data_IF_264453517709
#
_entry.id   IF_264453517709
#
_cell.length_a   1.000
_cell.length_b   1.000
_cell.length_c   1.000
_cell.angle_alpha   90.00
_cell.angle_beta   90.00
_cell.angle_gamma   90.00
#
_symmetry.space_group_name_H-M   'P 1'
#
loop_
_entity.id
_entity.type
_entity.pdbx_description
1 polymer ?
#
# COMPACT_ATOMS: atom_id res chain seq x y z
N UNK A 1 14.60 26.51 15.02
CA UNK A 1 14.25 24.93 14.57
C UNK A 1 13.30 24.66 13.46
N UNK A 2 13.80 24.65 12.17
CA UNK A 2 12.49 25.17 11.06
C UNK A 2 12.05 23.74 10.35
N UNK A 3 12.37 23.03 10.96
CA UNK A 3 12.08 21.46 10.18
C UNK A 3 12.33 20.36 11.01
N UNK A 4 11.29 19.12 11.33
CA UNK A 4 11.14 18.31 12.24
C UNK A 4 10.93 17.11 11.27
N UNK A 5 11.80 16.19 12.10
CA UNK A 5 11.42 14.69 11.46
C UNK A 5 10.21 14.19 11.44
N UNK A 6 9.78 13.74 10.41
CA UNK A 6 8.46 12.70 10.23
C UNK A 6 7.91 11.68 9.77
N UNK A 7 9.53 11.28 8.85
CA UNK A 7 9.80 10.14 8.55
C UNK A 7 11.40 9.39 8.59
N UNK A 8 11.09 8.16 9.48
CA UNK A 8 12.68 8.03 9.94
C UNK A 8 13.05 6.82 8.68
N UNK A 9 14.33 7.05 8.62
CA UNK A 9 15.42 6.29 7.85
C UNK A 9 14.74 4.66 7.30
N UNK A 10 14.47 3.97 8.27
CA UNK A 10 13.71 2.41 8.41
C UNK A 10 12.60 2.61 7.82
N UNK A 11 11.31 3.86 7.86
CA UNK A 11 10.30 3.68 7.34
C UNK A 11 10.60 3.96 5.40
N UNK A 12 11.60 4.77 5.51
CA UNK A 12 11.74 5.41 4.34
C UNK A 12 12.08 3.62 3.19
N UNK A 13 13.02 3.80 3.47
CA UNK A 13 13.53 2.05 3.59
C UNK A 13 12.25 0.82 2.87
N UNK A 14 11.30 0.48 4.28
CA UNK A 14 10.58 -0.36 3.95
C UNK A 14 9.79 0.65 2.76
N UNK A 15 8.87 1.20 2.92
CA UNK A 15 8.20 2.41 1.59
C UNK A 15 8.89 1.86 0.09
N UNK A 16 10.20 2.53 -0.14
CA UNK A 16 10.38 2.13 -1.43
C UNK A 16 10.40 0.34 -1.51
N UNK A 17 11.01 0.24 -0.84
CA UNK A 17 10.82 -1.83 -0.95
C UNK A 17 9.63 -2.07 -1.26
N UNK A 18 8.97 -1.71 -0.55
CA UNK A 18 7.01 -2.13 -0.54
C UNK A 18 6.71 -1.75 -1.85
N UNK A 19 7.31 -0.15 -2.51
CA UNK A 19 6.56 0.66 -4.00
C UNK A 19 7.46 -0.45 -5.14
N UNK A 20 8.42 -0.73 -4.81
CA UNK A 20 8.96 -1.75 -6.03
C UNK A 20 8.38 -3.23 -6.26
N UNK A 21 8.71 -3.61 -5.15
CA UNK A 21 8.05 -5.19 -5.13
C UNK A 21 6.26 -5.18 -5.03
N UNK A 22 5.44 -4.41 -4.67
CA UNK A 22 4.24 -4.19 -5.23
C UNK A 22 4.16 -4.20 -6.24
N UNK A 23 4.68 -3.04 -7.25
CA UNK A 23 4.44 -2.49 -8.53
C UNK A 23 5.08 -3.67 -9.55
N UNK A 24 5.99 -4.37 -9.00
CA UNK A 24 6.52 -5.52 -10.29
C UNK A 24 5.03 -6.20 -9.75
N UNK A 25 4.73 -6.95 -8.77
CA UNK A 25 3.53 -7.95 -8.17
C UNK A 25 2.84 -7.89 -9.15
N UNK A 26 2.12 -6.79 -8.79
CA UNK A 26 1.31 -5.78 -9.99
C UNK A 26 0.96 -5.57 -11.05
N UNK A 27 2.36 -5.78 -11.98
CA UNK A 27 2.36 -5.82 -13.42
C UNK A 27 2.39 -7.08 -13.87
N UNK A 28 3.10 -8.29 -12.58
CA UNK A 28 3.21 -9.33 -13.17
C UNK A 28 1.78 -10.44 -12.70
N UNK A 29 0.97 -9.44 -11.89
CA UNK A 29 -0.54 -10.43 -11.45
C UNK A 29 -1.32 -9.74 -12.72
N UNK A 30 -1.28 -8.55 -13.26
CA UNK A 30 -2.21 -8.05 -14.11
C UNK A 30 -2.22 -8.91 -15.36
N UNK A 31 -0.99 -9.49 -15.84
CA UNK A 31 -0.78 -10.21 -17.04
C UNK A 31 -1.02 -11.53 -16.83
N UNK A 32 -0.93 -11.69 -15.66
CA UNK A 32 -2.04 -13.28 -14.77
C UNK A 32 -3.49 -13.49 -14.73
N UNK A 33 -4.13 -12.02 -14.32
CA UNK A 33 -5.26 -11.69 -14.32
C UNK A 33 -6.08 -11.83 -15.87
N UNK A 34 -5.53 -10.75 -16.41
CA UNK A 34 -6.07 -10.94 -17.77
C UNK A 34 -4.89 -10.98 -18.87
N UNK A 35 -4.39 -11.98 -19.63
CA UNK A 35 -3.72 -11.86 -20.50
C UNK A 35 -4.10 -11.68 -21.86
N UNK A 36 -5.16 -11.41 -21.87
CA UNK A 36 -5.83 -10.62 -23.33
C UNK A 36 -5.60 -9.43 -23.20
N UNK A 37 -5.61 -8.29 -21.97
CA UNK A 37 -5.35 -7.15 -22.00
C UNK A 37 -4.04 -6.76 -21.86
N UNK A 38 -3.53 -7.64 -21.16
CA UNK A 38 -2.08 -7.51 -20.74
C UNK A 38 -1.12 -8.73 -21.24
N UNK A 39 -1.41 -9.29 -22.37
CA UNK A 39 -0.53 -10.29 -23.45
C UNK A 39 0.80 -9.54 -24.05
N UNK A 40 0.56 -8.09 -24.43
CA UNK A 40 1.83 -7.24 -25.22
C UNK A 40 2.76 -7.29 -24.12
N UNK A 41 2.48 -7.09 -23.12
CA UNK A 41 4.18 -7.28 -21.83
C UNK A 41 4.35 -8.67 -21.47
N UNK A 42 3.70 -9.89 -21.58
CA UNK A 42 4.26 -11.38 -21.76
C UNK A 42 4.81 -11.31 -22.91
N UNK A 43 4.38 -11.03 -24.07
CA UNK A 43 5.36 -10.97 -25.79
C UNK A 43 6.78 -10.14 -25.05
N UNK A 44 6.54 -8.83 -24.25
CA UNK A 44 7.75 -8.06 -24.28
C UNK A 44 8.75 -8.78 -23.62
N UNK A 45 8.16 -9.92 -22.36
CA UNK A 45 8.78 -10.50 -21.42
C UNK A 45 9.68 -11.55 -22.39
N UNK A 46 8.48 -11.67 -23.30
CA UNK A 46 9.30 -13.30 -23.59
C UNK A 46 9.87 -14.08 -24.73
N UNK A 47 9.68 -12.38 -25.88
CA UNK A 47 10.52 -12.26 -27.00
C UNK A 47 11.98 -12.37 -26.76
N UNK A 48 12.58 -11.99 -25.93
CA UNK A 48 14.42 -12.78 -25.58
C UNK A 48 14.71 -13.97 -25.52
N UNK A 49 13.58 -14.43 -25.00
CA UNK A 49 13.87 -16.10 -24.71
C UNK A 49 13.51 -17.34 -25.59
N UNK A 50 12.09 -16.96 -26.18
CA UNK A 50 11.38 -17.89 -27.13
C UNK A 50 11.88 -18.50 -27.60
N UNK A 51 13.10 -18.16 -28.67
CA UNK A 51 13.88 -18.70 -29.34
C UNK A 51 14.06 -20.16 -28.65
N UNK A 52 15.32 -19.52 -27.30
CA UNK A 52 15.57 -20.40 -26.63
C UNK A 52 14.87 -21.83 -25.82
N UNK A 53 13.53 -21.40 -25.40
CA UNK A 53 12.86 -21.86 -25.25
C UNK A 53 12.15 -22.48 -26.21
N UNK A 54 12.30 -22.55 -27.07
CA UNK A 54 11.30 -23.82 -28.41
C UNK A 54 9.79 -23.03 -27.82
N UNK A 55 8.97 -21.86 -27.37
CA UNK A 55 7.92 -21.77 -27.86
C UNK A 55 7.40 -20.32 -28.27
N UNK A 56 6.06 -19.74 -28.54
CA UNK A 56 5.88 -18.65 -28.75
C UNK A 56 5.67 -17.84 -27.42
N UNK A 57 6.10 -16.54 -28.00
CA UNK A 57 6.97 -15.25 -26.98
C UNK A 57 5.91 -15.11 -25.82
N UNK A 58 4.54 -15.07 -26.34
CA UNK A 58 3.83 -14.90 -25.20
C UNK A 58 3.67 -15.98 -24.33
N UNK A 59 3.66 -17.09 -24.34
CA UNK A 59 3.77 -18.60 -23.89
C UNK A 59 5.18 -18.54 -22.60
N UNK A 60 5.94 -17.95 -23.61
CA UNK A 60 7.24 -17.69 -23.03
C UNK A 60 7.41 -16.78 -21.72
N UNK A 61 6.65 -15.56 -21.86
CA UNK A 61 6.60 -14.77 -21.41
C UNK A 61 5.55 -14.84 -20.10
N UNK A 62 4.79 -15.34 -20.07
CA UNK A 62 3.93 -16.11 -19.12
C UNK A 62 4.42 -16.96 -18.34
N UNK A 63 5.21 -18.02 -18.41
CA UNK A 63 5.86 -18.67 -17.57
C UNK A 63 6.56 -18.11 -16.74
N UNK A 64 7.77 -17.02 -17.61
CA UNK A 64 8.77 -16.17 -16.75
C UNK A 64 7.87 -15.40 -16.07
N UNK A 65 6.79 -14.61 -16.19
CA UNK A 65 6.07 -13.68 -15.39
C UNK A 65 5.20 -14.55 -14.13
N UNK A 66 4.76 -15.73 -14.25
CA UNK A 66 4.34 -16.52 -13.24
C UNK A 66 5.29 -17.04 -12.45
N UNK A 67 6.42 -17.36 -13.05
CA UNK A 67 7.69 -17.78 -11.85
C UNK A 67 7.70 -16.56 -11.10
N UNK A 68 8.39 -15.42 -11.32
CA UNK A 68 8.52 -14.24 -11.03
C UNK A 68 7.76 -13.50 -10.08
N UNK A 69 6.22 -13.69 -10.76
CA UNK A 69 5.83 -13.06 -9.76
C UNK A 69 5.49 -13.88 -8.35
N UNK A 70 5.74 -15.31 -8.29
CA UNK A 70 5.55 -16.23 -7.28
C UNK A 70 7.36 -15.65 -6.19
N UNK A 71 8.11 -15.80 -6.97
CA UNK A 71 9.55 -15.22 -6.47
C UNK A 71 9.40 -13.85 -5.53
N UNK A 72 8.65 -13.14 -6.36
CA UNK A 72 8.63 -11.55 -5.71
C UNK A 72 7.70 -12.01 -4.68
N UNK A 73 7.02 -12.60 -4.42
CA UNK A 73 5.50 -12.72 -3.63
C UNK A 73 6.31 -13.37 -1.97
N UNK A 74 7.23 -14.12 -2.47
CA UNK A 74 7.97 -14.59 -1.00
C UNK A 74 8.93 -13.89 -0.40
N UNK A 75 9.66 -12.94 -1.20
CA UNK A 75 10.26 -12.11 -1.41
C UNK A 75 9.90 -10.72 0.03
N UNK A 76 8.34 -10.29 -1.38
CA UNK A 76 7.65 -9.00 -0.11
C UNK A 76 7.02 -9.21 0.75
N UNK A 77 6.36 -10.65 0.80
CA UNK A 77 5.93 -11.34 2.12
C UNK A 77 6.84 -10.80 2.96
N UNK A 78 8.25 -11.71 3.23
CA UNK A 78 9.37 -11.80 4.09
C UNK A 78 9.08 -10.62 4.86
N UNK A 79 9.55 -9.47 3.41
CA UNK A 79 9.59 -7.48 3.89
C UNK A 79 8.25 -7.60 5.22
N UNK A 80 7.24 -7.92 4.52
CA UNK A 80 5.98 -7.81 5.59
C UNK A 80 5.95 -8.13 6.36
N UNK A 81 6.56 -8.90 6.50
CA UNK A 81 6.46 -10.18 8.00
C UNK A 81 7.48 -9.21 9.11
N UNK A 82 8.91 -8.90 8.51
CA UNK A 82 10.23 -8.38 9.43
C UNK A 82 9.66 -6.83 9.17
N UNK A 83 8.97 -6.01 8.64
CA UNK A 83 8.33 -4.65 9.27
C UNK A 83 7.45 -4.50 9.93
N UNK A 84 6.15 -5.40 10.04
CA UNK A 84 4.93 -5.91 10.91
C UNK A 84 5.81 -5.96 12.16
N UNK A 85 6.80 -6.78 12.34
CA UNK A 85 7.16 -7.43 13.35
C UNK A 85 8.03 -6.25 14.39
N UNK A 86 8.35 -5.41 13.25
CA UNK A 86 9.17 -4.30 14.03
C UNK A 86 8.17 -3.07 14.50
N UNK A 87 7.41 -2.86 13.42
CA UNK A 87 6.29 -2.40 13.97
C UNK A 87 5.34 -2.31 15.56
N UNK A 88 5.07 -3.70 15.80
CA UNK A 88 4.99 -4.18 16.71
C UNK A 88 5.65 -4.72 17.94
N UNK A 89 7.04 -4.69 17.38
CA UNK A 89 7.89 -4.88 19.03
C UNK A 89 8.18 -3.24 19.63
N UNK A 90 8.11 -2.24 18.69
CA UNK A 90 8.37 -0.63 19.09
C UNK A 90 7.42 -0.18 19.09
N UNK A 91 5.89 -0.39 19.19
CA UNK A 91 4.68 -0.08 19.06
C UNK A 91 4.32 0.92 18.25
N UNK A 92 5.28 1.24 16.93
CA UNK A 92 5.13 1.95 15.95
C UNK A 92 4.05 2.36 15.17
N UNK A 93 2.96 1.40 15.50
CA UNK A 93 1.60 1.39 14.91
C UNK A 93 0.69 2.73 15.31
N UNK A 94 1.41 3.96 14.79
CA UNK A 94 0.38 5.26 15.13
C UNK A 94 -1.13 5.60 14.03
N UNK A 95 -1.14 4.92 12.84
CA UNK A 95 -1.85 4.93 12.09
C UNK A 95 -3.56 4.64 12.07
N UNK A 96 -3.72 3.86 13.38
CA UNK A 96 -4.75 3.79 14.04
C UNK A 96 -5.30 4.60 14.84
N UNK A 97 -4.29 5.53 15.48
CA UNK A 97 -4.59 6.08 16.50
C UNK A 97 -5.85 6.83 16.35
N UNK A 98 -6.01 7.57 15.34
CA UNK A 98 -7.40 8.01 15.14
C UNK A 98 -8.96 7.51 15.08
N UNK A 99 -8.50 6.37 15.36
CA UNK A 99 -9.80 5.44 15.32
C UNK A 99 -10.41 5.04 16.72
N UNK A 100 -9.70 6.03 17.87
CA UNK A 100 -10.05 6.05 18.74
C UNK A 100 -10.82 7.02 19.36
N UNK A 101 -11.10 8.03 18.38
CA UNK A 101 -12.48 8.90 18.48
C UNK A 101 -13.59 7.88 18.02
N UNK A 102 -14.95 9.03 18.45
CA UNK A 102 -16.02 8.13 18.32
C UNK A 102 -16.80 7.99 17.43
N UNK A 103 -17.14 7.16 16.95
CA UNK A 103 -17.80 7.13 15.33
C UNK A 103 -18.61 8.18 14.71
N UNK A 104 -19.37 8.66 15.66
CA UNK A 104 -19.68 10.18 14.93
C UNK A 104 -19.09 11.37 14.85
N UNK A 105 -17.98 11.13 15.49
CA UNK A 105 -16.92 12.22 14.94
C UNK A 105 -16.18 12.00 14.34
N UNK A 106 -15.98 10.46 14.33
CA UNK A 106 -14.78 9.56 12.63
C UNK A 106 -15.78 10.61 11.57
N UNK A 107 -17.05 9.88 11.25
CA UNK A 107 -17.90 10.56 10.49
C UNK A 107 -17.95 11.94 9.76
N UNK A 108 -17.97 12.80 10.84
CA UNK A 108 -17.88 14.13 10.72
C UNK A 108 -16.55 14.89 10.12
N UNK A 109 -15.38 14.57 10.53
CA UNK A 109 -14.19 14.67 10.13
C UNK A 109 -13.80 13.84 8.94
N UNK A 110 -14.34 12.72 8.63
CA UNK A 110 -13.87 12.19 7.41
C UNK A 110 -14.90 13.13 5.74
N UNK A 111 -15.95 13.38 6.76
CA UNK A 111 -16.79 14.47 5.43
C UNK A 111 -15.83 15.34 5.13
N UNK A 112 -15.61 16.44 6.39
CA UNK A 112 -14.73 17.31 6.03
C UNK A 112 -13.25 17.03 5.52
N UNK A 113 -12.91 16.20 5.91
CA UNK A 113 -11.45 15.74 4.95
C UNK A 113 -11.40 15.80 3.62
N UNK A 114 -12.42 14.62 3.25
CA UNK A 114 -12.80 14.21 1.77
C UNK A 114 -13.77 15.65 1.12
N UNK A 115 -14.37 16.39 2.21
CA UNK A 115 -14.64 17.83 1.30
C UNK A 115 -13.51 19.27 0.96
N UNK A 116 -12.28 18.96 2.27
CA UNK A 116 -11.40 19.69 1.79
C UNK A 116 -10.47 19.02 0.58
N UNK A 117 -10.49 18.02 0.31
CA UNK A 117 -9.39 17.30 -0.95
C UNK A 117 -9.94 17.62 -2.23
N UNK A 118 -11.54 17.22 -2.07
CA UNK A 118 -12.19 17.32 -3.52
C UNK A 118 -12.86 18.50 -3.73
N UNK A 119 -12.93 19.16 -3.15
CA UNK A 119 -13.45 20.52 -3.58
C UNK A 119 -13.06 21.67 -2.65
N UNK A 120 -11.79 21.96 -2.21
CA UNK A 120 -10.81 22.90 -1.86
C UNK A 120 -11.73 23.65 -0.46
N UNK A 121 -12.53 23.17 0.17
CA UNK A 121 -13.56 23.82 1.33
C UNK A 121 -12.16 24.09 2.67
N UNK A 122 -12.24 24.68 3.50
CA UNK A 122 -11.54 24.91 4.61
C UNK A 122 -11.97 23.75 5.65
N UNK A 123 -11.07 23.27 6.88
CA UNK A 123 -11.38 22.42 7.58
C UNK A 123 -11.75 23.22 8.55
N UNK A 124 -13.15 22.70 8.76
CA UNK A 124 -13.85 23.10 10.35
C UNK A 124 -12.56 22.92 11.71
N UNK A 125 -12.13 24.30 12.36
CA UNK A 125 -11.42 24.74 13.57
C UNK A 125 -11.20 23.55 14.23
N UNK A 126 -12.33 22.48 15.12
CA UNK A 126 -12.47 21.52 15.85
C UNK A 126 -11.74 20.25 14.82
N UNK A 127 -11.77 20.45 13.73
CA UNK A 127 -11.26 18.93 12.88
C UNK A 127 -10.10 19.61 12.72
N UNK A 128 -9.39 20.32 12.40
CA UNK A 128 -8.11 21.27 11.80
C UNK A 128 -6.83 20.77 13.14
N UNK A 129 -7.75 21.00 14.29
CA UNK A 129 -6.78 20.84 15.69
C UNK A 129 -6.77 19.77 16.23
N UNK A 130 -7.38 18.72 15.96
CA UNK A 130 -7.97 17.13 15.97
C UNK A 130 -7.13 16.44 15.26
N UNK A 131 -6.01 17.07 14.46
CA UNK A 131 -5.32 16.36 13.07
C UNK A 131 -4.03 15.78 13.67
N UNK A 132 -3.68 14.88 13.44
CA UNK A 132 -2.30 13.64 13.33
C UNK A 132 -1.50 13.59 12.70
N UNK A 133 -0.67 13.06 12.38
CA UNK A 133 0.25 12.35 11.39
C UNK A 133 -0.37 11.58 10.35
N UNK A 134 -1.54 10.44 10.38
CA UNK A 134 -2.48 10.25 10.12
C UNK A 134 -3.71 10.48 9.95
N UNK A 135 -4.68 10.82 8.91
CA UNK A 135 -5.94 11.32 9.47
C UNK A 135 -6.89 9.87 9.21
N UNK A 136 -8.39 10.03 9.64
CA UNK A 136 -9.03 8.85 9.14
C UNK A 136 -9.20 8.39 8.03
N UNK A 137 -9.24 8.94 6.90
CA UNK A 137 -9.63 8.77 6.32
C UNK A 137 -8.03 7.57 5.51
N UNK A 138 -7.07 7.76 5.69
CA UNK A 138 -5.24 7.02 6.09
C UNK A 138 -5.69 6.04 6.87
N UNK A 139 -6.18 5.68 8.27
CA UNK A 139 -6.97 5.06 8.60
C UNK A 139 -7.28 3.91 8.44
N UNK A 140 -8.76 4.34 7.62
CA UNK A 140 -9.58 2.98 7.24
C UNK A 140 -8.93 2.65 5.43
N UNK A 141 -7.63 3.29 4.86
CA UNK A 141 -7.34 2.97 3.82
C UNK A 141 -6.22 1.93 4.39
N UNK A 142 -5.45 2.11 5.14
CA UNK A 142 -4.49 0.85 6.11
C UNK A 142 -5.22 -0.12 6.50
N UNK A 143 -6.81 0.02 6.60
CA UNK A 143 -7.38 -1.06 6.75
C UNK A 143 -7.54 -1.96 5.68
N UNK A 144 -7.84 -1.32 4.30
CA UNK A 144 -8.36 -1.81 3.15
C UNK A 144 -6.92 -2.32 2.91
N UNK A 145 -5.78 -2.05 2.98
CA UNK A 145 -4.33 -2.50 2.79
C UNK A 145 -4.46 -3.73 3.72
N UNK A 146 -4.31 -4.04 4.64
CA UNK A 146 -4.33 -4.90 5.29
C UNK A 146 -5.45 -6.18 5.39
N UNK A 147 -6.51 -5.74 4.88
CA UNK A 147 -8.09 -6.32 4.15
C UNK A 147 -6.81 -7.42 3.16
N UNK A 148 -6.23 -6.50 1.48
CA UNK A 148 -5.66 -6.91 0.60
C UNK A 148 -4.67 -7.65 0.78
N UNK A 149 -3.74 -7.40 1.57
CA UNK A 149 -2.63 -7.88 1.82
C UNK A 149 -2.72 -9.25 2.41
N UNK A 150 -3.52 -9.35 3.58
CA UNK A 150 -3.86 -10.32 4.20
C UNK A 150 -4.46 -11.89 3.09
N UNK A 151 -5.69 -10.83 2.30
CA UNK A 151 -6.14 -11.60 1.56
C UNK A 151 -4.65 -12.84 0.16
N UNK A 152 -4.45 -11.27 -0.67
CA UNK A 152 -3.08 -12.05 -1.26
C UNK A 152 -1.95 -13.04 -0.70
N UNK A 153 -1.61 -12.57 0.59
CA UNK A 153 -0.65 -14.01 0.76
C UNK A 153 -1.25 -15.13 1.61
N UNK A 154 -2.48 -15.00 2.03
CA UNK A 154 -2.92 -16.14 2.40
C UNK A 154 -3.19 -17.40 1.41
N UNK A 155 -3.65 -16.72 0.00
CA UNK A 155 -4.24 -17.40 -0.98
C UNK A 155 -3.35 -17.74 -1.97
N UNK A 156 -2.27 -16.85 -1.99
CA UNK A 156 -0.90 -16.78 -2.98
C UNK A 156 -0.30 -18.07 -2.38
N UNK A 157 0.02 -18.42 -0.81
CA UNK A 157 0.64 -19.57 -0.30
C UNK A 157 0.20 -20.33 -0.54
N UNK A 158 -0.89 -20.41 -0.56
CA UNK A 158 -2.33 -21.44 -0.67
C UNK A 158 -2.19 -22.29 -2.10
N UNK A 159 -1.99 -21.10 -3.11
CA UNK A 159 -1.76 -21.59 -4.72
C UNK A 159 -0.59 -21.93 -5.22
N UNK A 160 0.41 -21.57 -4.29
CA UNK A 160 1.97 -22.07 -4.41
C UNK A 160 1.91 -23.26 -4.02
N UNK A 161 1.68 -23.80 -2.83
CA UNK A 161 1.57 -24.70 -2.29
C UNK A 161 0.40 -26.26 -2.28
N UNK A 162 -0.40 -26.01 -3.29
CA UNK A 162 -2.09 -26.57 -3.54
C UNK A 162 -1.55 -28.33 -3.49
N UNK A 163 -0.07 -28.00 -4.09
CA UNK A 163 -0.46 -29.95 -4.08
C UNK A 163 -0.20 -30.39 -2.52
N UNK A 164 0.74 -30.20 -2.08
CA UNK A 164 1.23 -30.63 -0.62
C UNK A 164 0.55 -30.21 -0.21
N UNK A 165 -0.72 -29.24 0.17
CA UNK A 165 -1.32 -28.68 0.99
C UNK A 165 -2.58 -29.79 0.82
N UNK A 166 -2.78 -30.57 -0.43
CA UNK A 166 -4.17 -31.29 -0.60
C UNK A 166 -5.15 -30.25 -1.10
N UNK A 167 -5.29 -29.24 -2.01
CA UNK A 167 -6.36 -28.46 -1.92
C UNK A 167 -7.25 -29.28 -3.18
N UNK A 168 -8.58 -29.38 -2.83
CA UNK A 168 -9.63 -29.62 -3.99
C UNK A 168 -9.41 -28.69 -4.43
N UNK A 169 -9.58 -29.26 -5.98
CA UNK A 169 -10.50 -28.06 -6.88
C UNK A 169 -11.21 -26.91 -6.29
N UNK A 170 -12.48 -27.03 -6.01
CA UNK A 170 -13.37 -26.32 -5.26
C UNK A 170 -12.48 -25.13 -4.45
N UNK A 171 -11.53 -25.83 -3.47
CA UNK A 171 -10.85 -24.93 -2.35
C UNK A 171 -9.74 -23.93 -3.16
N UNK A 172 -8.74 -24.69 -4.63
CA UNK A 172 -8.29 -24.06 -5.31
C UNK A 172 -8.79 -22.69 -6.07
N UNK A 173 -10.40 -23.03 -6.36
CA UNK A 173 -10.69 -22.16 -7.06
C UNK A 173 -11.43 -20.89 -6.11
N UNK A 174 -11.68 -21.29 -4.83
CA UNK A 174 -11.58 -20.20 -4.28
C UNK A 174 -10.43 -19.52 -3.26
N UNK A 175 -9.12 -20.14 -3.56
CA UNK A 175 -8.29 -19.30 -3.36
C UNK A 175 -7.57 -18.52 -4.13
N UNK A 176 -8.11 -18.87 -5.17
CA UNK A 176 -8.24 -18.02 -6.64
C UNK A 176 -8.90 -16.61 -6.54
N UNK A 177 -9.88 -17.12 -6.22
CA UNK A 177 -10.97 -16.00 -6.18
C UNK A 177 -10.50 -14.60 -5.03
N UNK A 178 -9.99 -15.68 -3.70
CA UNK A 178 -9.89 -14.60 -2.70
C UNK A 178 -7.98 -13.88 -3.08
N UNK A 179 -7.30 -14.38 -4.03
CA UNK A 179 -6.51 -13.51 -4.65
C UNK A 179 -6.66 -12.45 -5.29
N UNK A 180 -7.90 -12.69 -6.26
CA UNK A 180 -8.53 -11.56 -7.46
C UNK A 180 -9.06 -10.84 -6.43
N UNK A 181 -9.24 -10.83 -5.45
CA UNK A 181 -10.10 -10.44 -4.68
C UNK A 181 -9.07 -8.93 -4.05
N UNK A 182 -8.27 -10.03 -3.20
CA UNK A 182 -7.17 -8.66 -2.56
C UNK A 182 -6.55 -7.96 -3.60
N UNK A 183 -5.92 -8.70 -4.91
CA UNK A 183 -5.43 -7.44 -5.97
C UNK A 183 -6.72 -6.24 -6.65
N UNK A 184 -7.75 -6.85 -6.59
CA UNK A 184 -8.61 -5.19 -6.52
C UNK A 184 -8.35 -4.61 -5.43
N UNK A 185 -8.31 -4.95 -4.20
CA UNK A 185 -8.49 -4.01 -3.33
C UNK A 185 -7.00 -3.36 -3.04
N UNK A 186 -5.73 -3.86 -3.50
CA UNK A 186 -4.87 -3.32 -3.63
C UNK A 186 -4.58 -2.58 -4.57
N UNK A 187 -5.18 -2.43 -5.64
CA UNK A 187 -5.33 -1.59 -6.64
C UNK A 187 -6.32 -0.37 -6.23
N UNK A 188 -7.09 -0.48 -5.31
CA UNK A 188 -8.14 0.36 -4.95
C UNK A 188 -7.09 1.53 -3.99
N UNK A 189 -6.43 0.50 -3.19
CA UNK A 189 -5.48 1.79 -2.01
C UNK A 189 -4.92 2.18 -2.74
N UNK A 190 -3.85 1.82 -4.01
CA UNK A 190 -2.83 2.72 -4.47
C UNK A 190 -4.05 3.80 -5.47
N UNK A 191 -4.98 3.59 -5.87
CA UNK A 191 -5.48 5.07 -6.34
C UNK A 191 -6.19 5.69 -5.32
N UNK A 192 -6.49 5.20 -4.57
CA UNK A 192 -6.74 6.33 -2.74
C UNK A 192 -5.66 6.81 -2.46
N UNK A 193 -4.69 6.00 -2.62
CA UNK A 193 -3.55 6.74 -1.58
C UNK A 193 -2.46 7.38 -2.90
N UNK A 194 -2.54 7.32 -3.86
CA UNK A 194 -1.93 8.44 -4.89
C UNK A 194 -2.99 9.70 -5.20
N UNK A 195 -4.11 9.58 -4.68
CA UNK A 195 -4.59 11.10 -4.75
C UNK A 195 -4.29 11.29 -3.62
N UNK A 196 -5.00 10.89 -2.70
CA UNK A 196 -4.70 11.56 -1.22
C UNK A 196 -2.65 12.27 -0.94
N UNK A 197 -1.62 11.71 -1.91
CA UNK A 197 -0.47 11.93 -1.22
C UNK A 197 -0.11 12.59 -2.62
N UNK A 198 -0.83 12.70 -3.68
CA UNK A 198 -0.27 13.82 -4.65
C UNK A 198 -1.21 15.28 -4.54
N UNK A 199 -2.07 15.35 -3.70
CA UNK A 199 -2.80 16.72 -3.40
C UNK A 199 -1.93 17.72 -2.79
N UNK A 200 -1.81 18.98 -3.45
CA UNK A 200 -1.10 19.73 -3.15
C UNK A 200 -0.29 19.93 -1.58
N UNK A 201 -1.81 20.44 -0.55
CA UNK A 201 -1.51 20.35 0.70
C UNK A 201 -0.54 19.34 1.66
N UNK A 202 -0.68 18.42 0.80
CA UNK A 202 0.19 16.93 1.04
C UNK A 202 1.95 16.68 0.19
N UNK A 203 2.16 18.43 -0.03
CA UNK A 203 3.63 17.20 -0.88
C UNK A 203 4.38 18.01 0.28
N UNK A 204 4.60 18.96 1.17
CA UNK A 204 5.39 18.54 2.39
C UNK A 204 5.78 16.69 3.03
N UNK A 205 4.76 16.14 3.01
CA UNK A 205 4.85 14.33 2.96
C UNK A 205 5.42 14.14 2.11
N UNK A 206 5.29 14.27 0.77
CA UNK A 206 6.20 13.61 -0.20
C UNK A 206 7.48 13.94 -0.15
N UNK A 207 7.59 15.03 0.00
CA UNK A 207 8.85 15.92 -0.25
C UNK A 207 9.95 14.74 1.19
N UNK A 208 9.09 14.87 2.20
CA UNK A 208 9.76 14.20 3.38
C UNK A 208 9.90 12.84 3.02
N UNK A 209 8.71 11.63 2.58
CA UNK A 209 8.91 10.37 2.04
C UNK A 209 9.97 10.16 1.04
N UNK A 210 10.51 10.96 0.13
CA UNK A 210 11.62 10.66 -0.63
C UNK A 210 12.72 11.44 -0.71
N UNK A 211 12.84 12.59 0.52
CA UNK A 211 13.61 13.27 0.35
C UNK A 211 14.43 13.08 2.18
N UNK A 212 14.51 13.85 3.18
CA UNK A 212 15.35 14.28 4.04
C UNK A 212 14.33 14.02 5.08
N UNK A 213 13.40 13.34 5.35
CA UNK A 213 12.39 12.81 6.10
C UNK A 213 11.56 13.92 7.09
N UNK A 214 12.14 14.98 6.93
CA UNK A 214 11.26 15.98 7.55
C UNK A 214 10.94 17.13 6.64
N UNK A 215 9.51 18.08 7.94
CA UNK A 215 9.29 18.74 6.97
C UNK A 215 8.94 20.20 7.81
N UNK A 216 8.68 21.04 7.07
CA UNK A 216 8.30 22.75 8.03
C UNK A 216 7.61 22.44 8.67
N UNK A 217 8.57 23.31 10.28
CA UNK A 217 7.52 23.17 11.53
C UNK A 217 6.19 23.95 11.41
N UNK A 218 6.30 25.15 10.62
CA UNK A 218 5.06 25.67 10.73
C UNK A 218 3.51 24.61 9.93
N UNK A 219 4.27 24.23 8.75
CA UNK A 219 3.06 23.30 8.15
C UNK A 219 3.01 22.39 8.77
N UNK A 220 3.65 22.14 10.04
CA UNK A 220 3.29 21.12 10.75
C UNK A 220 2.46 21.24 11.82
N UNK A 221 2.25 22.44 12.62
CA UNK A 221 1.78 23.02 13.42
C UNK A 221 0.21 23.29 12.98
N UNK A 222 0.49 23.46 11.77
CA UNK A 222 -1.52 23.06 10.67
C UNK A 222 -1.68 22.25 10.37
N UNK A 223 -1.51 21.36 10.27
CA UNK A 223 -1.50 19.81 9.16
C UNK A 223 -1.72 18.70 10.78
N UNK A 224 -0.60 18.64 11.73
CA UNK A 224 -0.02 17.85 12.31
C UNK A 224 -0.23 17.73 13.99
N UNK A 225 -1.17 18.75 14.11
CA UNK A 225 -0.99 19.50 15.83
C UNK A 225 -0.90 18.16 16.74
N UNK A 226 -1.73 17.02 16.64
CA UNK A 226 -1.48 16.06 17.63
C UNK A 226 -0.46 15.49 17.60
N UNK A 227 -0.15 15.30 16.19
CA UNK A 227 1.16 14.47 16.63
C UNK A 227 2.54 15.30 17.03
N UNK A 228 2.44 16.96 16.87
CA UNK A 228 3.77 17.32 17.55
C UNK A 228 3.29 17.52 19.04
N UNK A 229 2.26 17.94 20.03
CA UNK A 229 1.40 17.52 21.27
C UNK A 229 2.30 16.71 21.78
N UNK A 230 2.05 15.38 21.49
CA UNK A 230 2.64 14.32 21.91
C UNK A 230 4.00 14.26 22.05
N UNK A 231 4.88 15.13 21.33
CA UNK A 231 6.55 14.98 20.80
C UNK A 231 6.74 16.18 21.79
N UNK A 232 6.12 16.89 22.65
CA UNK A 232 6.35 18.09 23.48
C UNK A 232 6.58 19.03 22.68
N UNK A 233 6.65 19.16 21.23
CA UNK A 233 6.72 20.66 20.08
C UNK A 233 5.47 21.36 20.56
N UNK A 234 5.43 22.40 20.91
CA UNK A 234 4.72 23.73 20.95
C UNK A 234 4.94 24.31 19.72
#
# INVERSE_FOLDING_TARGET
>A
MDKFEIVSIGYKIAHHWNLILFTLLALTGAVLFSIEVMGWLAYAVGTPFSALLGTDPVTAGAQLVRTSHRFIGFVWGALLTVYAIYLLLFRRIEVFKPLSKPLPQQIKEMRAIASHYVLGKPLPPEVAQSLDRHNLLVSYMAIVLIIAVTLLSISGVALVFKEPLGLSPSAVNFMLLLHDVGFVLGFLFVALHLFAVLHPANRPLLVAMFGDGKADLAWLKAHMPRFLERRGVK
#
